data_IF_402689939663
#
_entry.id   IF_402689939663
#
_cell.length_a   1.000
_cell.length_b   1.000
_cell.length_c   1.000
_cell.angle_alpha   90.00
_cell.angle_beta   90.00
_cell.angle_gamma   90.00
#
_symmetry.space_group_name_H-M   'P 1'
#
loop_
_entity.id
_entity.type
_entity.pdbx_description
1 polymer ?
#
# COMPACT_ATOMS: atom_id res chain seq x y z
N UNK A 1 -8.35 -4.88 -9.80
CA UNK A 1 -7.46 -5.76 -8.31
C UNK A 1 -8.52 -5.16 -7.48
N UNK A 2 -8.71 -6.31 -6.44
CA UNK A 2 -9.08 -5.49 -5.59
C UNK A 2 -8.41 -5.62 -4.27
N UNK A 3 -8.70 -4.87 -3.38
CA UNK A 3 -7.54 -4.94 -1.90
C UNK A 3 -8.88 -3.57 -1.11
N UNK A 4 -8.93 -4.85 -0.03
CA UNK A 4 -9.79 -4.50 1.28
C UNK A 4 -8.46 -4.15 2.49
N UNK A 5 -8.52 -3.44 3.44
CA UNK A 5 -7.66 -3.14 4.35
C UNK A 5 -8.25 -2.42 5.80
N UNK A 6 -8.16 -2.72 7.33
CA UNK A 6 -8.57 -1.85 8.46
C UNK A 6 -7.32 -0.92 8.94
N UNK A 7 -8.61 0.31 8.67
CA UNK A 7 -7.37 0.96 9.63
C UNK A 7 -7.74 1.34 10.99
N UNK A 8 -6.59 0.93 11.75
CA UNK A 8 -6.83 0.79 13.37
C UNK A 8 -6.94 2.56 13.97
N UNK A 9 -6.73 3.13 13.00
CA UNK A 9 -7.01 5.05 13.17
C UNK A 9 -7.69 5.31 13.15
N UNK A 10 -8.94 5.31 12.06
CA UNK A 10 -10.32 5.93 11.76
C UNK A 10 -11.27 4.62 12.25
N UNK A 11 -11.33 3.20 12.84
CA UNK A 11 -11.47 2.45 12.98
C UNK A 11 -12.84 1.96 12.40
N UNK A 12 -11.84 1.76 10.60
CA UNK A 12 -13.17 1.67 9.57
C UNK A 12 -12.24 0.51 8.36
N UNK A 13 -13.07 -0.10 7.87
CA UNK A 13 -12.27 -0.47 6.92
C UNK A 13 -12.55 -0.25 5.64
N UNK A 14 -11.73 -0.12 4.51
CA UNK A 14 -11.55 0.38 3.43
C UNK A 14 -12.10 -0.54 2.37
N UNK A 15 -12.51 -0.42 1.31
CA UNK A 15 -12.38 -1.52 0.01
C UNK A 15 -12.35 -0.29 -1.36
N UNK A 16 -11.37 -0.95 -2.34
CA UNK A 16 -11.30 -0.72 -3.51
C UNK A 16 -11.13 -1.68 -4.53
N UNK A 17 -11.78 -1.10 -5.60
CA UNK A 17 -11.55 -1.86 -6.85
C UNK A 17 -10.43 -0.68 -7.62
N UNK A 18 -9.17 -1.34 -7.96
CA UNK A 18 -7.89 -0.71 -8.89
C UNK A 18 -8.59 -1.06 -10.54
N UNK A 19 -8.89 0.16 -11.33
CA UNK A 19 -8.86 0.04 -12.48
C UNK A 19 -7.35 0.20 -12.62
N UNK A 20 -6.68 -0.64 -13.66
CA UNK A 20 -5.34 -0.45 -14.20
C UNK A 20 -5.39 0.56 -15.87
N UNK A 21 -4.36 1.10 -15.69
CA UNK A 21 -4.23 2.03 -17.53
C UNK A 21 -4.49 0.92 -18.52
N UNK A 22 -5.09 1.33 -19.29
CA UNK A 22 -6.18 0.01 -20.20
C UNK A 22 -4.44 -0.08 -21.48
N UNK A 23 -3.75 0.98 -21.91
CA UNK A 23 -2.46 0.60 -22.04
C UNK A 23 -1.28 -0.03 -21.43
N UNK A 24 -1.61 -0.24 -20.01
CA UNK A 24 -0.63 -1.46 -19.50
C UNK A 24 0.28 -2.27 -19.79
N UNK A 25 -0.64 -3.11 -20.66
CA UNK A 25 0.48 -4.15 -21.26
C UNK A 25 0.98 -3.99 -22.46
N UNK A 26 0.43 -2.92 -23.25
CA UNK A 26 1.83 -2.62 -24.29
C UNK A 26 3.22 -1.56 -23.69
N UNK A 27 2.08 -0.65 -22.47
CA UNK A 27 3.87 0.27 -21.93
C UNK A 27 4.69 -0.56 -20.95
N UNK A 28 4.26 -2.40 -20.14
CA UNK A 28 4.97 -2.75 -19.57
C UNK A 28 6.08 -3.66 -20.37
N UNK A 29 5.16 -4.15 -21.63
CA UNK A 29 6.58 -4.94 -22.85
C UNK A 29 7.48 -3.66 -23.39
N UNK A 30 7.11 -2.40 -23.50
CA UNK A 30 8.03 -1.43 -23.57
C UNK A 30 8.99 -0.97 -22.17
N UNK A 31 8.76 -1.45 -21.29
CA UNK A 31 9.53 -1.15 -19.97
C UNK A 31 10.42 -2.25 -19.72
N UNK A 32 10.06 -3.26 -20.18
CA UNK A 32 11.04 -4.77 -20.30
C UNK A 32 11.86 -4.76 -21.26
N UNK A 33 11.44 -3.68 -22.22
CA UNK A 33 12.75 -3.50 -23.17
C UNK A 33 13.55 -2.66 -22.91
N UNK A 34 13.30 -1.81 -22.36
CA UNK A 34 14.37 -0.85 -21.70
C UNK A 34 14.71 -0.79 -20.92
N UNK A 35 14.21 -1.63 -19.90
CA UNK A 35 14.73 -2.09 -18.52
C UNK A 35 14.80 -3.31 -18.21
N UNK A 36 15.83 -4.11 -18.62
CA UNK A 36 15.52 -5.41 -18.77
C UNK A 36 16.26 -6.49 -17.61
N UNK A 37 15.48 -7.41 -17.39
CA UNK A 37 15.72 -8.50 -15.91
C UNK A 37 16.65 -8.99 -15.52
N UNK A 38 17.65 -8.75 -16.86
CA UNK A 38 19.18 -9.43 -16.45
C UNK A 38 19.93 -8.28 -15.67
N UNK A 39 19.52 -6.95 -15.65
CA UNK A 39 19.72 -5.74 -15.05
C UNK A 39 19.17 -4.91 -13.84
N UNK A 40 17.88 -5.15 -14.51
CA UNK A 40 16.75 -4.84 -13.25
C UNK A 40 15.93 -5.13 -12.67
N UNK A 41 15.33 -4.95 -11.53
CA UNK A 41 14.17 -5.90 -10.66
C UNK A 41 13.05 -4.82 -10.92
N UNK A 42 11.98 -5.33 -11.22
CA UNK A 42 10.82 -4.89 -11.54
C UNK A 42 10.00 -4.39 -10.17
N UNK A 43 9.04 -3.96 -9.84
CA UNK A 43 8.35 -4.07 -8.27
C UNK A 43 6.72 -3.37 -8.89
N UNK A 44 6.10 -3.96 -8.64
CA UNK A 44 5.10 -3.27 -8.62
C UNK A 44 4.78 -3.07 -6.94
N UNK A 45 4.31 -1.67 -6.29
CA UNK A 45 4.52 -1.25 -5.26
C UNK A 45 2.81 -0.53 -4.91
N UNK A 46 2.13 -1.14 -4.33
CA UNK A 46 0.82 -0.24 -3.48
C UNK A 46 0.66 -0.11 -1.98
N UNK A 47 0.52 0.93 -1.95
CA UNK A 47 0.57 1.93 -0.91
C UNK A 47 -0.82 2.27 0.09
N UNK A 48 -1.14 1.98 0.86
CA UNK A 48 -2.61 2.01 1.70
C UNK A 48 -2.63 3.26 2.68
N UNK A 49 -3.02 3.93 2.46
CA UNK A 49 -3.53 5.04 3.55
C UNK A 49 -4.67 4.62 4.72
N UNK A 50 -4.03 5.59 5.99
CA UNK A 50 -5.04 5.00 6.93
C UNK A 50 -6.34 5.72 7.04
N UNK A 51 -6.56 6.76 5.63
CA UNK A 51 -7.73 7.38 5.21
C UNK A 51 -8.34 6.84 4.01
N UNK A 52 -8.17 5.98 3.68
CA UNK A 52 -9.27 5.05 2.61
C UNK A 52 -8.34 5.79 1.47
N UNK A 53 -6.98 6.23 1.06
CA UNK A 53 -6.45 6.16 -0.18
C UNK A 53 -5.72 5.28 -0.81
N UNK A 54 -5.70 5.04 -1.52
CA UNK A 54 -4.53 3.99 -2.43
C UNK A 54 -3.82 4.91 -3.50
N UNK A 55 -2.50 4.27 -3.27
CA UNK A 55 -1.94 4.50 -4.90
C UNK A 55 -1.00 3.49 -5.22
N UNK A 56 -0.92 3.11 -6.33
CA UNK A 56 -0.18 1.88 -7.39
C UNK A 56 1.06 2.56 -8.27
N UNK A 57 2.13 2.26 -7.96
CA UNK A 57 3.50 2.74 -8.87
C UNK A 57 3.77 1.24 -9.52
N UNK A 58 4.47 1.72 -10.95
CA UNK A 58 5.81 0.65 -10.73
C UNK A 58 6.93 0.97 -10.69
N UNK A 59 8.05 0.21 -10.62
CA UNK A 59 9.20 0.96 -10.40
C UNK A 59 10.00 -0.51 -11.09
N UNK A 60 11.60 0.65 -11.57
CA UNK A 60 12.59 -0.68 -12.11
C UNK A 60 13.58 0.45 -11.59
N UNK A 61 14.02 -0.94 -10.38
CA UNK A 61 15.21 -0.52 -9.90
C UNK A 61 16.45 -1.37 -10.36
N UNK A 62 17.84 -0.47 -11.22
CA UNK A 62 19.17 -0.98 -11.11
C UNK A 62 19.60 -2.02 -10.42
N UNK A 63 19.75 -3.02 -10.54
CA UNK A 63 20.79 -3.76 -9.79
C UNK A 63 22.50 -3.88 -10.03
N UNK A 64 22.65 -3.90 -11.24
CA UNK A 64 24.16 -3.73 -11.88
C UNK A 64 24.64 -2.31 -11.57
N UNK A 65 24.08 -1.10 -11.53
CA UNK A 65 24.46 0.41 -11.21
C UNK A 65 25.44 0.25 -9.68
N UNK A 66 25.75 -0.51 -9.21
CA UNK A 66 26.49 0.01 -7.91
C UNK A 66 25.74 0.91 -7.28
N UNK A 67 24.60 0.74 -6.78
CA UNK A 67 23.54 1.76 -6.04
C UNK A 67 23.28 3.48 -6.46
N UNK A 68 23.84 3.39 -8.31
CA UNK A 68 23.25 4.35 -8.31
C UNK A 68 21.50 4.64 -9.16
N UNK A 69 21.15 5.17 -8.16
CA UNK A 69 19.70 5.27 -8.27
C UNK A 69 19.39 6.25 -9.52
N UNK A 70 20.07 6.95 -10.08
CA UNK A 70 19.93 7.64 -11.28
C UNK A 70 19.02 6.84 -12.53
N UNK A 71 19.44 5.68 -12.37
CA UNK A 71 19.13 4.78 -13.78
C UNK A 71 17.70 4.01 -13.41
N UNK A 72 16.80 4.41 -11.97
CA UNK A 72 15.77 3.75 -11.39
C UNK A 72 14.23 4.38 -12.54
N UNK A 73 14.04 3.54 -12.94
CA UNK A 73 12.33 3.85 -13.41
C UNK A 73 11.33 4.14 -12.87
N UNK A 74 10.05 5.40 -12.32
CA UNK A 74 9.11 4.78 -11.88
C UNK A 74 8.03 5.66 -12.57
N UNK A 75 6.80 5.06 -12.22
CA UNK A 75 6.02 5.38 -12.59
C UNK A 75 4.23 5.35 -11.61
N UNK A 76 3.86 6.39 -11.84
CA UNK A 76 2.49 6.07 -11.42
C UNK A 76 1.09 4.96 -12.24
N UNK A 77 0.70 3.81 -11.72
CA UNK A 77 -0.09 3.57 -12.49
C UNK A 77 -1.41 3.83 -11.90
N UNK A 78 -2.10 4.08 -10.60
CA UNK A 78 -3.25 4.93 -9.94
C UNK A 78 -2.89 5.57 -8.83
N UNK A 79 -3.24 6.71 -9.65
CA UNK A 79 -3.18 7.84 -7.96
C UNK A 79 -4.47 8.21 -7.43
N UNK A 80 -4.24 8.59 -6.71
CA UNK A 80 -5.93 9.68 -6.15
C UNK A 80 -6.91 8.33 -5.56
N UNK A 81 -6.74 7.06 -6.01
CA UNK A 81 -8.16 6.23 -5.46
C UNK A 81 -8.20 6.50 -4.53
N UNK A 82 -9.85 6.08 -4.20
CA UNK A 82 -10.38 6.66 -2.94
C UNK A 82 -11.05 5.59 -2.63
N UNK A 83 -10.89 4.48 -1.43
CA UNK A 83 -11.28 3.21 -1.25
C UNK A 83 -12.98 3.86 -0.71
N UNK A 84 -13.97 2.90 -0.77
CA UNK A 84 -14.93 2.92 0.09
C UNK A 84 -15.26 2.18 1.68
N UNK A 85 -16.40 3.38 2.28
CA UNK A 85 -16.44 2.20 3.86
C UNK A 85 -17.13 1.07 3.66
N UNK A 86 -16.82 0.02 4.02
CA UNK A 86 -17.46 -1.19 4.02
C UNK A 86 -17.49 -1.44 5.58
N UNK A 87 -18.60 -2.15 6.25
CA UNK A 87 -18.76 -2.57 7.55
C UNK A 87 -17.54 -3.87 7.27
N UNK A 88 -17.31 -4.23 8.75
CA UNK A 88 -16.70 -5.29 9.01
C UNK A 88 -16.39 -5.67 10.41
N UNK A 89 -15.85 -6.95 10.99
CA UNK A 89 -15.37 -7.15 12.29
C UNK A 89 -14.00 -6.87 12.76
N UNK A 90 -13.25 -5.62 13.30
CA UNK A 90 -12.41 -5.69 13.68
C UNK A 90 -11.58 -6.35 14.85
N UNK A 91 -12.36 -7.58 15.04
CA UNK A 91 -11.89 -8.13 16.38
C UNK A 91 -10.56 -8.89 16.17
N UNK A 92 -10.39 -9.67 15.01
CA UNK A 92 -8.93 -10.27 14.25
C UNK A 92 -7.85 -9.56 14.59
N UNK A 93 -7.96 -7.61 14.11
CA UNK A 93 -6.43 -7.14 14.35
C UNK A 93 -6.44 -6.47 15.88
N UNK A 94 -7.18 -6.49 16.73
CA UNK A 94 -7.10 -5.93 17.59
C UNK A 94 -6.11 -5.94 18.69
N UNK A 95 -6.17 -7.25 18.80
CA UNK A 95 -5.18 -7.93 19.84
C UNK A 95 -3.89 -7.61 19.56
N UNK A 96 -3.24 -7.45 18.49
CA UNK A 96 -1.90 -7.40 18.40
C UNK A 96 -1.55 -5.75 18.63
N UNK A 97 -2.64 -4.93 18.16
CA UNK A 97 -2.98 -3.54 17.78
C UNK A 97 -3.04 -2.86 19.37
N UNK A 98 -3.99 -3.95 20.44
CA UNK A 98 -3.87 -3.35 21.41
C UNK A 98 -2.96 -3.55 22.22
N UNK A 99 -1.97 -4.28 22.10
CA UNK A 99 -0.35 -5.00 22.86
C UNK A 99 0.49 -3.69 22.22
N UNK A 100 0.48 -3.13 21.46
CA UNK A 100 1.20 -2.57 20.47
C UNK A 100 1.14 -0.85 21.46
N UNK A 101 -0.35 -0.76 21.45
CA UNK A 101 -1.08 0.41 22.21
C UNK A 101 -0.58 0.47 23.38
N UNK A 102 -0.75 -0.41 24.50
CA UNK A 102 -0.41 -0.77 25.97
C UNK A 102 1.11 -0.79 26.07
N UNK A 103 2.37 -1.79 25.36
CA UNK A 103 3.55 -1.04 25.02
C UNK A 103 4.10 0.23 24.63
N UNK A 104 2.97 1.67 24.55
CA UNK A 104 3.26 2.51 23.87
C UNK A 104 3.79 2.80 22.93
N UNK A 105 3.94 1.50 22.07
CA UNK A 105 4.32 1.79 20.44
C UNK A 105 3.73 2.36 19.24
N UNK A 106 2.32 2.15 19.67
CA UNK A 106 1.44 2.84 18.72
C UNK A 106 0.39 3.84 19.44
N UNK A 107 -0.30 5.10 19.45
CA UNK A 107 -0.95 5.79 20.21
C UNK A 107 -2.42 5.34 20.02
N UNK A 108 -2.87 5.25 20.98
CA UNK A 108 -4.24 5.24 21.43
C UNK A 108 -5.14 6.17 20.29
N UNK A 109 -6.35 5.12 19.23
CA UNK A 109 -7.05 6.36 18.36
C UNK A 109 -8.09 7.60 19.01
N UNK A 110 -7.74 8.99 18.50
CA UNK A 110 -8.84 9.80 19.12
C UNK A 110 -10.51 9.09 19.23
N UNK A 111 -10.35 9.42 20.54
CA UNK A 111 -11.85 8.99 20.77
C UNK A 111 -12.72 7.26 21.26
N UNK A 112 -11.11 6.47 21.36
CA UNK A 112 -11.67 5.20 21.81
C UNK A 112 -10.69 5.44 23.55
N UNK A 113 -11.62 4.84 24.53
CA UNK A 113 -11.87 4.34 25.91
C UNK A 113 -10.62 3.39 25.63
N UNK A 114 -9.75 3.20 26.33
CA UNK A 114 -8.78 2.17 26.64
C UNK A 114 -9.76 0.83 27.56
N UNK A 115 -10.14 0.52 26.99
CA UNK A 115 -10.83 -0.73 27.13
C UNK A 115 -10.03 -2.46 27.75
N UNK A 116 -8.80 -2.25 27.70
CA UNK A 116 -7.84 -3.34 27.62
C UNK A 116 -8.05 -3.74 29.35
N UNK A 117 -7.96 -5.26 29.24
CA UNK A 117 -7.60 -5.76 30.59
C UNK A 117 -6.40 -5.14 31.11
N UNK A 118 -6.98 -4.33 32.52
CA UNK A 118 -4.82 -4.16 32.93
C UNK A 118 -4.89 -5.78 33.76
#
# INVERSE_FOLDING_TARGET
MQARWFSFRTQTFYEVTFSLPDDLDGNLRQWYRDYPLDDYNHTLIVGFSGKGEALAWWEAFCNTCNYDRSHDFHIPLAENVVAEVVEGNPAWYEDITYQHVREGTIPLPTGMADSSPK
#
